data_IF_329952821454
#
_entry.id   IF_329952821454
#
_cell.length_a   1.000
_cell.length_b   1.000
_cell.length_c   1.000
_cell.angle_alpha   90.00
_cell.angle_beta   90.00
_cell.angle_gamma   90.00
#
_symmetry.space_group_name_H-M   'P 1'
#
loop_
_entity.id
_entity.type
_entity.pdbx_description
1 polymer ?
#
# COMPACT_ATOMS: atom_id res chain seq x y z
N UNK A 1 8.07 12.38 36.12
CA UNK A 1 7.82 11.18 36.65
C UNK A 1 7.00 10.03 36.17
N UNK A 2 7.74 9.03 35.90
CA UNK A 2 7.35 7.65 35.21
C UNK A 2 5.85 7.30 36.47
N UNK A 3 5.23 6.51 35.35
CA UNK A 3 3.96 6.33 35.32
C UNK A 3 4.23 4.78 36.34
N UNK A 4 3.75 5.06 37.59
CA UNK A 4 3.58 3.54 38.49
C UNK A 4 3.01 1.96 38.01
N UNK A 5 3.34 1.15 37.99
CA UNK A 5 3.16 -0.19 37.64
C UNK A 5 1.69 -0.51 38.11
N UNK A 6 0.88 -0.15 39.29
CA UNK A 6 -0.01 0.12 39.70
C UNK A 6 -1.35 0.30 38.72
N UNK A 7 -1.31 1.61 37.96
CA UNK A 7 -2.01 2.03 37.11
C UNK A 7 -2.53 1.43 35.71
N UNK A 8 -1.83 0.36 35.58
CA UNK A 8 -1.57 -0.73 34.20
C UNK A 8 -2.97 -1.41 34.64
N UNK A 9 -2.32 -1.73 35.77
CA UNK A 9 -3.22 -2.97 36.71
C UNK A 9 -4.46 -2.81 36.90
N UNK A 10 -4.93 -1.53 37.32
CA UNK A 10 -6.33 -1.21 37.52
C UNK A 10 -6.90 -1.17 35.95
N UNK A 11 -6.09 -0.61 35.32
CA UNK A 11 -7.04 -0.54 33.19
C UNK A 11 -7.21 -1.49 32.83
N UNK A 12 -6.41 -2.82 33.21
CA UNK A 12 -7.07 -3.90 32.70
C UNK A 12 -7.55 -4.85 33.32
N UNK A 13 -7.62 -4.53 34.40
CA UNK A 13 -9.17 -5.09 35.12
C UNK A 13 -10.22 -4.67 35.19
N UNK A 14 -10.19 -2.98 34.93
CA UNK A 14 -11.61 -2.56 34.57
C UNK A 14 -12.06 -2.77 33.19
N UNK A 15 -11.39 -3.20 32.18
CA UNK A 15 -11.77 -3.42 31.04
C UNK A 15 -12.34 -4.81 31.01
N UNK A 16 -12.02 -5.99 31.43
CA UNK A 16 -12.32 -7.31 32.14
C UNK A 16 -13.39 -7.11 32.91
N UNK A 17 -14.03 -6.43 34.14
CA UNK A 17 -14.99 -6.17 34.21
C UNK A 17 -15.88 -5.27 33.23
N UNK A 18 -15.50 -4.48 32.33
CA UNK A 18 -16.56 -4.05 31.65
C UNK A 18 -16.88 -4.80 30.48
N UNK A 19 -16.34 -6.03 30.04
CA UNK A 19 -16.41 -6.79 28.80
C UNK A 19 -17.03 -7.85 29.53
N UNK A 20 -17.23 -8.31 30.88
CA UNK A 20 -18.00 -8.92 31.69
C UNK A 20 -19.65 -8.41 31.92
N UNK A 21 -19.56 -6.93 32.39
CA UNK A 21 -20.68 -6.41 32.44
C UNK A 21 -21.80 -6.30 30.80
N UNK A 22 -21.06 -5.85 30.09
CA UNK A 22 -21.58 -6.22 28.75
C UNK A 22 -21.95 -7.58 28.66
N UNK A 23 -21.25 -8.62 28.56
CA UNK A 23 -21.55 -10.54 28.65
C UNK A 23 -23.32 -10.51 29.23
N UNK A 24 -23.08 -9.92 30.80
CA UNK A 24 -24.11 -9.90 31.74
C UNK A 24 -25.84 -9.15 31.03
N UNK A 25 -25.18 -7.77 30.36
CA UNK A 25 -26.39 -6.88 30.17
C UNK A 25 -27.46 -7.70 28.54
N UNK A 26 -26.31 -9.06 28.14
CA UNK A 26 -26.92 -10.11 27.19
C UNK A 26 -27.70 -11.15 27.45
N UNK A 27 -27.56 -11.16 28.83
CA UNK A 27 -27.92 -12.51 29.26
C UNK A 27 -29.55 -12.29 29.93
N UNK A 28 -30.04 -11.44 29.63
CA UNK A 28 -31.93 -11.36 30.15
C UNK A 28 -32.65 -12.14 29.43
N UNK A 29 -33.51 -12.43 29.95
CA UNK A 29 -34.91 -13.23 29.52
C UNK A 29 -35.58 -13.05 27.83
N UNK A 30 -35.38 -13.76 27.06
CA UNK A 30 -35.64 -13.62 25.90
C UNK A 30 -37.31 -12.48 25.39
N UNK A 31 -36.96 -11.12 25.58
CA UNK A 31 -38.40 -10.92 24.69
C UNK A 31 -38.15 -11.35 22.96
N UNK A 32 -39.52 -11.71 23.14
CA UNK A 32 -40.23 -12.29 21.85
C UNK A 32 -40.18 -11.17 20.58
N UNK A 33 -38.82 -11.34 19.65
CA UNK A 33 -38.76 -10.96 18.82
C UNK A 33 -38.54 -11.87 17.63
N UNK A 34 -39.06 -13.12 17.01
CA UNK A 34 -39.51 -13.55 16.39
C UNK A 34 -37.97 -14.21 15.01
N UNK A 35 -36.74 -14.46 15.86
CA UNK A 35 -35.44 -14.67 15.17
C UNK A 35 -35.21 -16.23 15.97
N UNK A 36 -35.62 -17.06 15.38
CA UNK A 36 -35.02 -18.62 15.47
C UNK A 36 -33.78 -18.83 15.75
N UNK A 37 -33.65 -19.52 17.01
CA UNK A 37 -32.41 -19.77 17.49
C UNK A 37 -31.83 -20.99 16.58
N UNK A 38 -31.15 -20.80 15.67
CA UNK A 38 -30.43 -21.76 14.75
C UNK A 38 -29.32 -21.33 13.94
N UNK A 39 -28.16 -21.13 14.07
CA UNK A 39 -27.11 -21.13 13.28
C UNK A 39 -25.91 -20.10 14.01
N UNK A 40 -25.30 -20.53 14.37
CA UNK A 40 -23.53 -21.16 14.63
C UNK A 40 -23.30 -19.68 14.57
N UNK A 41 -23.40 -18.51 14.17
CA UNK A 41 -22.28 -17.23 14.17
C UNK A 41 -21.35 -17.32 14.82
N UNK A 42 -21.71 -17.26 16.16
CA UNK A 42 -20.60 -16.83 17.23
C UNK A 42 -19.37 -17.68 17.68
N UNK A 43 -19.19 -19.19 16.92
CA UNK A 43 -18.39 -20.11 16.49
C UNK A 43 -17.56 -20.04 15.62
N UNK A 44 -17.65 -19.20 14.46
CA UNK A 44 -16.45 -18.79 13.44
C UNK A 44 -15.78 -17.14 13.49
N UNK A 45 -16.44 -16.48 14.85
CA UNK A 45 -15.32 -15.30 15.25
C UNK A 45 -14.10 -15.92 16.46
N UNK A 46 -14.55 -16.71 17.09
CA UNK A 46 -13.67 -17.41 17.98
C UNK A 46 -12.09 -17.21 17.44
N UNK A 47 -11.71 -17.96 16.19
CA UNK A 47 -10.28 -18.02 15.15
C UNK A 47 -9.42 -16.28 15.16
N UNK A 48 -10.49 -15.60 14.52
CA UNK A 48 -10.08 -14.52 14.23
C UNK A 48 -9.64 -13.53 15.57
N UNK A 49 -10.70 -13.49 16.54
CA UNK A 49 -10.32 -13.29 17.98
C UNK A 49 -8.34 -14.00 18.43
N UNK A 50 -8.68 -15.07 18.59
CA UNK A 50 -7.48 -15.71 19.02
C UNK A 50 -5.96 -15.38 17.83
N UNK A 51 -6.55 -15.05 16.41
CA UNK A 51 -5.16 -14.44 15.49
C UNK A 51 -4.70 -13.15 15.99
N UNK A 52 -5.68 -12.34 16.38
CA UNK A 52 -5.33 -10.93 16.61
C UNK A 52 -4.75 -11.29 18.19
N UNK A 53 -4.75 -11.75 19.08
CA UNK A 53 -4.56 -11.80 20.24
C UNK A 53 -3.18 -12.65 20.35
N UNK A 54 -2.80 -13.52 19.23
CA UNK A 54 -1.63 -13.96 19.21
C UNK A 54 -0.30 -13.63 18.31
N UNK A 55 -1.38 -12.32 17.31
CA UNK A 55 -0.23 -11.35 16.92
C UNK A 55 -0.08 -10.61 17.74
N UNK A 56 -1.17 -10.13 18.98
CA UNK A 56 -0.60 -8.58 19.55
C UNK A 56 0.41 -9.25 20.15
N UNK A 57 0.31 -10.76 21.11
CA UNK A 57 1.53 -11.13 21.73
C UNK A 57 2.65 -11.11 21.06
N UNK A 58 2.69 -11.86 20.09
CA UNK A 58 4.29 -11.97 19.14
C UNK A 58 4.84 -10.47 18.95
N UNK A 59 3.66 -9.66 18.93
CA UNK A 59 4.64 -8.04 19.10
C UNK A 59 5.25 -7.43 20.03
N UNK A 60 4.08 -8.32 21.28
CA UNK A 60 4.62 -7.48 22.75
C UNK A 60 6.12 -8.85 22.92
N UNK A 61 6.35 -9.87 22.69
CA UNK A 61 7.46 -10.46 23.12
C UNK A 61 8.78 -10.06 22.01
N UNK A 62 8.26 -9.23 20.75
CA UNK A 62 9.56 -9.25 19.87
C UNK A 62 10.27 -7.31 20.75
N UNK A 63 10.02 -7.49 22.05
CA UNK A 63 11.22 -7.02 22.68
C UNK A 63 12.21 -7.77 23.04
N UNK A 64 13.24 -7.78 21.98
CA UNK A 64 14.59 -8.23 21.87
C UNK A 64 15.22 -7.78 23.34
N UNK A 65 16.24 -8.66 24.01
CA UNK A 65 16.71 -9.21 25.03
C UNK A 65 17.92 -7.90 25.30
N UNK A 66 18.14 -7.17 26.44
CA UNK A 66 19.32 -6.59 27.13
C UNK A 66 20.55 -7.47 27.05
N UNK A 67 20.86 -8.20 26.51
CA UNK A 67 22.34 -8.78 26.42
C UNK A 67 23.39 -8.69 25.34
N UNK A 68 24.81 -7.56 25.95
CA UNK A 68 25.86 -7.50 24.46
C UNK A 68 25.52 -6.49 23.92
N UNK A 69 25.94 -5.06 24.68
CA UNK A 69 26.09 -3.78 23.94
C UNK A 69 27.35 -3.22 23.95
N UNK A 70 28.17 -3.50 22.75
CA UNK A 70 29.26 -3.20 22.88
C UNK A 70 29.75 -1.94 24.22
N UNK A 71 30.95 -1.95 24.79
CA UNK A 71 31.57 -1.03 25.12
C UNK A 71 31.04 0.72 24.86
N UNK A 72 31.19 1.43 25.44
CA UNK A 72 30.19 3.12 24.97
C UNK A 72 31.27 3.62 23.85
N UNK A 73 30.32 3.94 22.62
CA UNK A 73 30.84 3.98 21.49
C UNK A 73 31.50 5.29 21.54
N UNK A 74 32.15 6.44 22.69
CA UNK A 74 33.40 7.21 22.63
C UNK A 74 34.40 7.14 22.77
N UNK A 75 34.55 5.27 23.31
CA UNK A 75 36.01 5.16 23.33
C UNK A 75 36.53 4.48 22.10
N UNK A 76 35.70 3.61 21.29
CA UNK A 76 35.64 3.65 19.61
C UNK A 76 35.92 4.71 18.51
N UNK A 77 35.29 5.98 19.10
CA UNK A 77 35.19 6.98 17.70
C UNK A 77 36.45 7.33 18.26
N UNK A 78 36.92 7.67 19.62
CA UNK A 78 38.34 8.08 19.77
C UNK A 78 38.84 7.69 19.47
N UNK A 79 39.19 6.59 19.17
CA UNK A 79 40.03 5.33 18.47
C UNK A 79 40.30 5.76 16.45
N UNK A 80 38.96 5.52 16.16
CA UNK A 80 38.81 5.97 14.73
C UNK A 80 39.24 7.32 14.12
N UNK A 81 38.46 8.38 15.29
CA UNK A 81 39.11 9.66 14.40
C UNK A 81 40.53 10.20 14.76
N UNK A 82 41.43 9.53 15.64
CA UNK A 82 43.03 9.36 15.79
C UNK A 82 43.43 9.05 14.30
N UNK A 83 42.85 7.45 13.59
CA UNK A 83 43.75 6.81 12.82
C UNK A 83 43.09 7.74 11.13
N UNK A 84 41.90 8.34 11.71
CA UNK A 84 41.35 9.01 9.88
C UNK A 84 42.21 10.06 9.46
N UNK A 85 42.93 9.66 8.58
CA UNK A 85 43.80 10.63 7.52
C UNK A 85 42.63 11.87 6.69
N UNK A 86 42.96 13.22 6.18
CA UNK A 86 41.92 13.88 5.79
C UNK A 86 41.54 13.69 4.98
N UNK A 87 40.63 13.41 4.71
CA UNK A 87 39.94 12.86 3.01
C UNK A 87 39.38 14.54 2.43
N UNK A 88 40.81 14.58 1.29
CA UNK A 88 40.69 15.76 0.36
C UNK A 88 39.32 15.86 -0.77
N UNK A 89 37.96 16.23 0.16
CA UNK A 89 36.79 16.33 -0.61
C UNK A 89 36.86 16.64 -2.60
N UNK A 90 37.95 16.81 -2.57
CA UNK A 90 38.14 17.26 -4.12
C UNK A 90 39.28 16.62 -4.85
N UNK A 91 39.68 15.51 -4.47
CA UNK A 91 40.38 14.60 -5.48
C UNK A 91 39.51 14.29 -6.70
N UNK A 92 39.83 14.17 -7.75
CA UNK A 92 39.08 14.07 -8.81
C UNK A 92 39.44 12.80 -9.63
N UNK A 93 39.89 11.88 -8.84
CA UNK A 93 40.10 10.03 -8.94
C UNK A 93 39.28 9.35 -8.45
N UNK A 94 38.19 9.90 -7.52
CA UNK A 94 37.45 8.88 -7.72
C UNK A 94 35.60 8.77 -8.14
N UNK A 95 35.49 9.69 -8.34
CA UNK A 95 34.06 9.68 -8.71
C UNK A 95 33.84 8.48 -9.78
N UNK A 96 32.82 7.64 -9.80
CA UNK A 96 32.23 7.31 -10.69
C UNK A 96 31.80 8.67 -11.58
N UNK A 97 32.00 7.90 -12.54
CA UNK A 97 30.97 9.37 -13.54
C UNK A 97 29.41 8.58 -13.85
N UNK A 98 28.83 9.82 -12.96
CA UNK A 98 27.58 9.41 -13.16
C UNK A 98 27.42 9.78 -14.70
N UNK A 99 26.81 9.19 -15.31
CA UNK A 99 26.15 8.86 -16.49
C UNK A 99 25.35 10.44 -16.80
N UNK A 100 25.72 11.17 -17.09
CA UNK A 100 24.62 12.14 -17.27
C UNK A 100 23.12 11.54 -17.67
N UNK A 101 22.17 11.46 -16.45
CA UNK A 101 21.02 10.72 -16.82
C UNK A 101 19.94 11.44 -17.72
N UNK A 102 19.75 11.04 -18.81
CA UNK A 102 19.04 12.11 -19.86
C UNK A 102 17.79 12.95 -19.22
N UNK A 103 17.99 14.22 -18.86
CA UNK A 103 16.69 14.59 -18.42
C UNK A 103 15.27 14.06 -18.71
N UNK A 104 15.25 13.46 -19.74
CA UNK A 104 13.51 12.35 -19.65
C UNK A 104 13.75 11.35 -18.57
N UNK A 105 14.66 10.92 -18.07
CA UNK A 105 14.90 9.70 -17.31
C UNK A 105 14.28 10.16 -15.71
N UNK A 106 13.09 10.54 -15.51
CA UNK A 106 12.41 9.90 -14.13
C UNK A 106 12.35 8.48 -14.45
N UNK A 107 11.72 8.03 -13.08
CA UNK A 107 11.66 6.42 -13.18
C UNK A 107 10.81 6.08 -14.35
N UNK A 108 11.08 4.79 -15.02
CA UNK A 108 10.35 3.81 -15.78
C UNK A 108 8.93 4.07 -15.63
N UNK A 109 7.94 4.29 -15.89
CA UNK A 109 6.58 3.85 -15.82
C UNK A 109 6.24 2.55 -15.57
N UNK A 110 7.04 1.36 -15.79
CA UNK A 110 6.47 -0.18 -15.66
C UNK A 110 8.31 -0.71 -15.70
N UNK A 111 8.33 -1.42 -14.43
CA UNK A 111 9.51 -2.55 -14.35
C UNK A 111 9.13 -3.48 -15.45
N UNK A 112 9.61 -3.39 -16.56
CA UNK A 112 9.06 -4.37 -17.44
C UNK A 112 10.00 -6.21 -17.25
N UNK A 113 11.16 -6.00 -16.58
CA UNK A 113 12.08 -7.03 -16.54
C UNK A 113 10.98 -7.77 -15.16
N UNK A 114 10.69 -7.09 -13.83
CA UNK A 114 9.75 -7.57 -12.88
C UNK A 114 8.22 -8.18 -13.73
N UNK A 115 8.05 -7.07 -14.46
CA UNK A 115 6.64 -7.83 -15.01
C UNK A 115 6.62 -8.67 -15.71
N UNK A 116 7.57 -9.38 -16.52
CA UNK A 116 8.02 -10.60 -17.04
C UNK A 116 7.73 -11.88 -16.31
N UNK A 117 8.57 -10.93 -15.28
CA UNK A 117 8.93 -12.41 -14.45
C UNK A 117 7.58 -12.76 -13.67
N UNK A 118 6.72 -11.68 -13.07
CA UNK A 118 5.25 -11.90 -12.61
C UNK A 118 4.74 -12.75 -13.35
N UNK A 119 4.44 -12.40 -14.42
CA UNK A 119 3.58 -13.18 -15.29
C UNK A 119 4.05 -14.60 -16.24
N UNK A 120 5.41 -14.90 -15.98
CA UNK A 120 6.02 -16.31 -15.90
C UNK A 120 6.37 -16.12 -17.37
N UNK A 121 6.81 -14.90 -18.02
CA UNK A 121 7.13 -15.39 -19.40
C UNK A 121 7.09 -14.10 -20.01
N UNK A 122 7.72 -14.05 -21.26
CA UNK A 122 7.52 -12.93 -22.20
C UNK A 122 6.21 -13.43 -22.52
N UNK A 123 5.70 -14.52 -23.12
CA UNK A 123 4.84 -14.54 -24.36
C UNK A 123 3.44 -14.50 -23.56
N UNK A 124 3.67 -14.73 -22.28
CA UNK A 124 1.76 -14.34 -21.47
C UNK A 124 2.06 -12.86 -21.44
N UNK A 125 3.25 -12.41 -21.34
CA UNK A 125 3.43 -11.12 -20.80
C UNK A 125 3.28 -10.09 -22.17
N UNK A 126 3.46 -10.50 -22.99
CA UNK A 126 2.82 -9.77 -24.46
C UNK A 126 1.45 -9.75 -24.69
N UNK A 127 0.65 -10.97 -24.26
CA UNK A 127 -0.69 -11.28 -24.27
C UNK A 127 -2.00 -10.00 -23.24
N UNK A 128 -1.25 -10.30 -22.36
CA UNK A 128 -1.43 -8.86 -21.18
C UNK A 128 -1.37 -7.95 -21.57
N UNK A 129 -0.61 -7.30 -22.26
CA UNK A 129 0.32 -6.06 -23.07
C UNK A 129 -0.70 -5.61 -23.55
N UNK A 130 -1.06 -6.45 -24.68
CA UNK A 130 -1.88 -6.50 -25.93
C UNK A 130 -3.32 -5.97 -25.03
N UNK A 131 -4.13 -6.69 -24.39
CA UNK A 131 -5.36 -6.79 -23.46
C UNK A 131 -5.15 -5.45 -22.61
N UNK A 132 -3.81 -5.47 -21.80
CA UNK A 132 -3.89 -3.53 -21.23
C UNK A 132 -4.06 -2.36 -22.51
N UNK A 133 -3.32 -2.55 -23.84
CA UNK A 133 -3.54 -1.49 -24.62
C UNK A 133 -4.78 -1.58 -25.30
N UNK A 134 -5.62 -2.52 -25.49
CA UNK A 134 -6.97 -2.38 -25.86
C UNK A 134 -7.84 -1.86 -24.64
N UNK A 135 -8.05 -2.21 -23.34
CA UNK A 135 -8.59 -1.81 -22.27
C UNK A 135 -8.40 -0.27 -21.95
N UNK A 136 -7.38 -0.02 -22.01
CA UNK A 136 -7.44 0.91 -20.92
C UNK A 136 -7.76 2.27 -21.40
N UNK A 137 -7.26 2.67 -22.84
CA UNK A 137 -7.88 3.50 -23.73
C UNK A 137 -9.43 3.37 -23.95
N UNK A 138 -9.89 2.54 -23.47
CA UNK A 138 -11.34 2.24 -23.48
C UNK A 138 -12.28 2.71 -22.06
N UNK A 139 -11.76 2.14 -21.24
CA UNK A 139 -12.20 2.78 -19.60
C UNK A 139 -11.70 3.68 -19.26
N UNK A 140 -10.36 4.79 -20.27
CA UNK A 140 -10.06 6.07 -20.30
C UNK A 140 -11.35 6.80 -20.81
N UNK A 141 -12.35 6.51 -22.11
CA UNK A 141 -12.96 7.51 -22.65
C UNK A 141 -14.12 7.39 -21.50
N UNK A 142 -14.41 6.01 -21.21
CA UNK A 142 -15.56 6.05 -20.34
C UNK A 142 -15.65 6.76 -19.34
N UNK A 143 -14.50 6.79 -18.45
CA UNK A 143 -14.05 7.94 -17.57
C UNK A 143 -14.76 9.37 -17.89
N UNK A 144 -13.97 9.94 -19.03
CA UNK A 144 -14.28 10.94 -19.99
C UNK A 144 -15.58 11.48 -19.65
N UNK A 145 -16.12 10.55 -20.58
CA UNK A 145 -17.68 10.86 -21.18
C UNK A 145 -19.00 10.54 -19.64
N UNK A 146 -18.34 9.70 -18.47
CA UNK A 146 -19.23 9.67 -17.42
C UNK A 146 -19.17 11.24 -16.37
N UNK A 147 -17.92 11.49 -16.62
CA UNK A 147 -17.46 12.89 -16.04
C UNK A 147 -18.24 14.32 -16.51
N UNK A 148 -18.55 14.21 -17.87
CA UNK A 148 -18.98 14.89 -18.50
C UNK A 148 -20.80 14.89 -18.50
N UNK A 149 -21.49 13.71 -18.30
CA UNK A 149 -22.63 13.19 -18.39
C UNK A 149 -22.89 13.65 -16.32
N UNK A 150 -21.74 13.82 -15.60
CA UNK A 150 -21.98 13.64 -14.11
C UNK A 150 -22.23 12.28 -13.59
N UNK A 151 -22.13 11.13 -14.22
CA UNK A 151 -22.36 9.68 -14.08
C UNK A 151 -21.21 9.45 -12.57
N UNK A 152 -20.78 9.48 -11.87
CA UNK A 152 -20.38 9.43 -10.60
C UNK A 152 -19.95 7.92 -10.32
N UNK A 153 -20.52 7.11 -10.85
CA UNK A 153 -20.99 5.80 -10.43
C UNK A 153 -19.93 4.91 -12.13
N UNK A 154 -20.67 5.35 -12.73
CA UNK A 154 -19.80 5.52 -14.18
C UNK A 154 -18.41 5.01 -14.10
N UNK A 155 -17.89 6.61 -13.72
CA UNK A 155 -16.63 7.36 -13.37
C UNK A 155 -16.18 6.49 -12.59
N UNK A 156 -16.83 6.00 -11.05
CA UNK A 156 -16.46 5.26 -10.45
C UNK A 156 -15.53 3.90 -10.62
N UNK A 157 -16.73 2.72 -11.48
CA UNK A 157 -16.25 1.86 -12.60
C UNK A 157 -15.16 2.04 -13.01
N UNK A 158 -15.17 2.88 -14.21
CA UNK A 158 -14.11 2.88 -15.21
C UNK A 158 -12.85 3.36 -14.39
N UNK A 159 -13.05 4.29 -13.29
CA UNK A 159 -11.35 4.26 -12.62
C UNK A 159 -11.17 2.81 -11.73
N UNK A 160 -11.96 1.81 -11.05
CA UNK A 160 -11.47 0.55 -10.88
C UNK A 160 -11.11 0.00 -11.67
N UNK A 161 -11.84 -0.13 -13.04
CA UNK A 161 -11.03 -1.16 -13.76
C UNK A 161 -10.11 -0.61 -14.44
N UNK A 162 -9.58 1.09 -14.88
CA UNK A 162 -7.88 1.49 -14.91
C UNK A 162 -7.15 0.95 -13.92
N UNK A 163 -7.40 0.81 -12.87
CA UNK A 163 -6.68 0.19 -11.69
C UNK A 163 -6.50 -1.12 -11.78
N UNK A 164 -6.95 -1.49 -12.18
CA UNK A 164 -6.83 -2.86 -12.15
C UNK A 164 -6.20 -3.60 -13.21
N UNK A 165 -6.54 -3.02 -14.51
CA UNK A 165 -5.66 -3.60 -15.84
C UNK A 165 -4.48 -3.02 -15.42
N UNK A 166 -3.82 -2.24 -14.80
CA UNK A 166 -2.61 -0.86 -14.64
C UNK A 166 -1.67 -2.05 -13.64
N UNK A 167 -2.52 -2.16 -12.53
CA UNK A 167 -2.02 -3.01 -11.08
C UNK A 167 -1.30 -5.01 -12.02
N UNK A 168 -2.12 -5.15 -12.80
CA UNK A 168 -1.81 -6.68 -13.71
C UNK A 168 0.11 -6.63 -14.19
N UNK A 169 -0.11 -5.07 -14.85
CA UNK A 169 1.55 -4.81 -15.17
C UNK A 169 2.30 -4.50 -15.01
N UNK A 170 2.26 -4.01 -13.13
CA UNK A 170 3.13 -3.32 -12.76
C UNK A 170 3.21 -1.52 -13.09
N UNK A 171 2.47 -1.25 -13.64
CA UNK A 171 2.19 0.27 -13.96
C UNK A 171 1.74 0.79 -12.88
N UNK A 172 2.79 1.06 -11.49
CA UNK A 172 1.85 1.42 -10.21
C UNK A 172 1.38 3.03 -10.18
N UNK A 173 2.01 4.26 -11.23
CA UNK A 173 1.47 5.41 -11.03
C UNK A 173 0.05 5.54 -11.35
N UNK A 174 -0.62 4.88 -12.75
CA UNK A 174 -1.31 5.13 -12.96
C UNK A 174 -2.41 4.20 -12.05
N UNK A 175 -2.24 3.15 -11.69
CA UNK A 175 -3.16 2.31 -10.78
C UNK A 175 -3.10 2.93 -9.59
N UNK A 176 -2.35 3.69 -9.01
CA UNK A 176 -2.45 4.47 -7.75
C UNK A 176 -3.12 5.88 -8.01
N UNK A 177 -2.83 6.60 -8.87
CA UNK A 177 -3.73 7.27 -9.54
C UNK A 177 -5.18 7.20 -10.12
N UNK A 178 -5.95 6.10 -10.64
CA UNK A 178 -7.26 5.18 -11.01
C UNK A 178 -7.38 4.93 -9.32
N UNK A 179 -6.99 4.52 -8.74
CA UNK A 179 -7.09 4.43 -7.46
C UNK A 179 -7.78 5.60 -6.38
N UNK A 180 -6.79 6.89 -6.45
CA UNK A 180 -7.49 8.25 -6.00
C UNK A 180 -8.67 8.65 -7.08
N UNK A 181 -8.76 8.59 -8.00
CA UNK A 181 -9.96 8.59 -8.85
C UNK A 181 -11.44 7.79 -8.54
N UNK A 182 -11.58 6.90 -8.52
CA UNK A 182 -11.84 5.94 -7.79
C UNK A 182 -12.39 6.65 -6.31
N UNK A 183 -11.91 6.44 -5.40
CA UNK A 183 -12.10 7.00 -3.91
C UNK A 183 -12.89 8.54 -3.94
N UNK A 184 -12.43 9.72 -5.03
CA UNK A 184 -13.01 10.98 -5.12
C UNK A 184 -14.18 10.77 -6.10
N UNK A 185 -14.50 9.64 -6.85
CA UNK A 185 -16.06 9.28 -7.51
C UNK A 185 -16.99 9.15 -6.03
N UNK A 186 -16.63 8.08 -5.21
CA UNK A 186 -17.22 7.60 -4.17
C UNK A 186 -17.59 8.78 -3.48
N UNK A 187 -16.68 10.01 -3.14
CA UNK A 187 -17.08 11.49 -2.15
C UNK A 187 -17.59 12.77 -2.98
N UNK A 188 -18.10 12.22 -4.10
CA UNK A 188 -18.38 13.37 -4.83
C UNK A 188 -17.88 14.58 -5.90
N UNK A 189 -16.42 14.10 -5.51
CA UNK A 189 -15.71 15.22 -5.96
C UNK A 189 -15.39 15.30 -7.16
N UNK A 190 -16.73 15.52 -8.03
CA UNK A 190 -15.63 15.77 -9.24
C UNK A 190 -15.10 16.32 -10.25
N UNK A 191 -14.57 17.82 -9.32
CA UNK A 191 -13.36 18.46 -10.31
C UNK A 191 -12.24 17.81 -9.73
N UNK A 192 -12.36 17.32 -8.57
CA UNK A 192 -11.05 16.45 -8.01
C UNK A 192 -10.48 15.25 -9.61
N UNK A 193 -12.07 14.57 -9.38
CA UNK A 193 -11.76 13.15 -10.30
C UNK A 193 -11.54 14.11 -11.95
N UNK A 194 -11.61 15.23 -12.34
CA UNK A 194 -11.02 15.87 -13.52
C UNK A 194 -9.93 15.62 -13.50
N UNK A 195 -9.42 16.49 -12.50
CA UNK A 195 -7.86 16.70 -12.58
C UNK A 195 -6.73 15.42 -12.66
N UNK A 196 -7.42 14.28 -12.17
CA UNK A 196 -6.89 13.08 -11.67
C UNK A 196 -6.74 11.97 -13.14
N UNK A 197 -8.26 12.46 -14.05
CA UNK A 197 -8.28 11.91 -15.27
C UNK A 197 -7.03 12.94 -16.08
N UNK A 198 -6.94 13.77 -15.86
CA UNK A 198 -5.40 14.22 -16.82
C UNK A 198 -4.19 13.32 -16.39
N UNK A 199 -4.01 13.42 -15.09
CA UNK A 199 -3.02 12.61 -14.55
C UNK A 199 -2.89 11.29 -15.50
N UNK A 200 -4.01 10.50 -15.09
CA UNK A 200 -4.02 9.05 -15.85
C UNK A 200 -3.77 9.14 -17.19
N UNK A 201 -4.39 10.18 -18.24
CA UNK A 201 -3.97 10.07 -19.45
C UNK A 201 -2.46 10.51 -19.76
N UNK A 202 -1.39 11.18 -18.75
CA UNK A 202 -0.69 11.51 -18.99
C UNK A 202 0.55 10.37 -18.47
N UNK A 203 -0.22 9.83 -17.55
CA UNK A 203 0.93 8.68 -17.16
C UNK A 203 0.70 7.46 -18.16
N UNK A 204 -0.73 7.00 -18.77
CA UNK A 204 -1.08 6.32 -19.61
C UNK A 204 -0.17 6.35 -21.00
N UNK A 205 -0.08 7.77 -21.68
CA UNK A 205 0.88 8.06 -22.88
C UNK A 205 2.61 8.16 -22.38
N UNK A 206 2.83 7.81 -20.96
CA UNK A 206 4.17 7.19 -21.17
C UNK A 206 4.11 5.91 -20.92
N UNK A 207 3.26 4.80 -20.56
CA UNK A 207 3.49 3.70 -20.15
C UNK A 207 3.20 2.95 -21.77
N UNK A 208 2.68 3.43 -22.55
CA UNK A 208 2.05 3.33 -23.91
C UNK A 208 3.51 3.49 -24.62
N UNK A 209 4.22 4.48 -24.33
CA UNK A 209 5.45 5.33 -25.00
C UNK A 209 6.61 4.07 -24.81
N UNK A 210 7.00 3.45 -23.28
CA UNK A 210 7.26 2.77 -23.17
C UNK A 210 7.78 1.32 -23.11
N UNK A 211 6.01 0.72 -23.72
CA UNK A 211 5.98 -0.37 -24.11
C UNK A 211 6.49 -0.48 -25.76
N UNK A 212 5.82 0.33 -26.42
CA UNK A 212 6.45 0.38 -27.85
C UNK A 212 7.42 0.84 -28.04
N UNK A 213 8.26 1.51 -26.65
CA UNK A 213 9.94 1.18 -27.39
C UNK A 213 10.64 0.35 -27.59
N UNK A 214 9.91 -0.62 -26.21
CA UNK A 214 10.34 -1.83 -25.89
C UNK A 214 10.16 -3.00 -26.88
N UNK A 215 9.23 -2.89 -27.76
CA UNK A 215 8.60 -4.04 -28.57
C UNK A 215 9.10 -3.60 -29.47
N UNK A 216 10.03 -2.64 -29.95
CA UNK A 216 10.51 -2.37 -31.21
C UNK A 216 12.32 -2.55 -31.38
N UNK A 217 12.47 -2.66 -30.13
CA UNK A 217 14.04 -2.83 -29.80
C UNK A 217 14.52 -4.06 -29.97
#
# INVERSE_FOLDING_TARGET
>A
MPFSPRNIFLSVLCLASMVALIANVFSGPPQDTGLTRDGFGWLLALPLLAVVLYQASLLMQRKLPVQQLPPPLEAELAGAVASMQPVNPWSHDTMPVVRMLDPRSGPEPVDIPASIERMGGEQIWNEIIDAWLEEVPQNISQLRQALIDQDLELAERSAHSIKGCSAEILAEDISRTSALAEEQCRRGNIQSVKSLLQEIERQFSRVERQLSEYRDG
#
